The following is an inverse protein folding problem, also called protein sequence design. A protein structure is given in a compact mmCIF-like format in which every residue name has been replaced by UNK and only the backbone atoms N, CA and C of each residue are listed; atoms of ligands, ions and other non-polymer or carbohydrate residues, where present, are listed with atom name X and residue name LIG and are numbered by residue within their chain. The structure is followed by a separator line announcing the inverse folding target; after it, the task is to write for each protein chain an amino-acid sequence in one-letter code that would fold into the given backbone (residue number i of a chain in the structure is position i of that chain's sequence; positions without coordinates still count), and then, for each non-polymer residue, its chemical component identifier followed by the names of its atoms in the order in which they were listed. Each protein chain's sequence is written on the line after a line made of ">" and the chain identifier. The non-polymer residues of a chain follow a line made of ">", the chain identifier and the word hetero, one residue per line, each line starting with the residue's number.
data_IF_418185832141
#
_entry.id   IF_418185832141
#
_cell.length_a   1.000
_cell.length_b   1.000
_cell.length_c   1.000
_cell.angle_alpha   90.00
_cell.angle_beta   90.00
_cell.angle_gamma   90.00
#
_symmetry.space_group_name_H-M   'P 1'
#
loop_
_entity.id
_entity.type
_entity.pdbx_description
1 polymer ?
#
# COMPACT_ATOMS: atom_id res chain seq x y z
N UNK A 1 -41.51 25.05 4.23
CA UNK A 1 -40.68 25.45 5.46
C UNK A 1 -39.57 23.82 5.38
N UNK A 2 -39.68 22.66 4.31
CA UNK A 2 -38.96 21.64 4.87
C UNK A 2 -37.30 21.04 4.13
N UNK A 3 -37.60 21.47 2.65
CA UNK A 3 -36.29 21.73 2.22
C UNK A 3 -35.10 22.19 2.94
N UNK A 4 -34.70 22.81 3.65
CA UNK A 4 -33.96 23.32 4.86
C UNK A 4 -33.48 22.58 6.06
N UNK A 5 -34.57 21.20 6.09
CA UNK A 5 -33.73 20.38 6.71
C UNK A 5 -33.50 19.34 6.07
N UNK A 6 -33.09 19.47 5.13
CA UNK A 6 -32.90 18.15 4.08
C UNK A 6 -30.54 18.64 4.02
N UNK A 7 -30.74 19.49 3.90
CA UNK A 7 -28.99 20.20 3.76
C UNK A 7 -28.35 19.13 4.81
N UNK A 8 -28.57 19.71 6.02
CA UNK A 8 -27.66 18.45 6.67
C UNK A 8 -27.50 17.17 6.74
N UNK A 9 -28.28 16.75 6.39
CA UNK A 9 -28.61 14.74 6.02
C UNK A 9 -27.97 15.21 4.62
N UNK A 10 -27.83 15.34 3.72
CA UNK A 10 -26.88 15.62 2.62
C UNK A 10 -25.11 15.44 2.88
N UNK A 11 -25.16 16.72 3.66
CA UNK A 11 -23.71 16.28 4.26
C UNK A 11 -23.30 15.55 4.42
N UNK A 12 -24.09 15.18 5.53
CA UNK A 12 -23.31 13.46 6.50
C UNK A 12 -22.99 12.45 5.20
N UNK A 13 -23.93 12.49 4.70
CA UNK A 13 -23.87 11.05 3.67
C UNK A 13 -22.68 11.56 2.84
N UNK A 14 -22.20 13.19 2.08
CA UNK A 14 -21.37 12.53 1.52
C UNK A 14 -20.04 12.39 2.04
N UNK A 15 -19.67 12.70 3.11
CA UNK A 15 -18.48 12.03 3.92
C UNK A 15 -18.05 10.42 3.67
N UNK A 16 -19.32 9.66 3.77
CA UNK A 16 -18.76 8.33 3.84
C UNK A 16 -18.55 8.12 1.93
N UNK A 17 -18.67 8.80 1.10
CA UNK A 17 -18.45 8.53 0.08
C UNK A 17 -16.81 8.46 -0.76
N UNK A 18 -16.16 9.48 0.24
CA UNK A 18 -14.60 9.39 -0.40
C UNK A 18 -14.19 8.30 0.63
N UNK A 19 -14.38 7.22 0.95
CA UNK A 19 -13.96 6.14 1.16
C UNK A 19 -13.43 4.95 0.01
N UNK A 20 -12.16 5.43 -0.27
CA UNK A 20 -11.54 4.40 -1.27
C UNK A 20 -12.30 3.19 -1.44
N UNK A 21 -12.24 2.18 -2.16
CA UNK A 21 -12.93 0.69 -1.83
C UNK A 21 -11.40 0.28 -1.74
N UNK A 22 -11.16 -0.91 -0.29
CA UNK A 22 -10.04 -1.50 -0.09
C UNK A 22 -9.49 -1.95 -1.36
N UNK A 23 -9.85 -2.13 -2.48
CA UNK A 23 -9.30 -3.04 -3.93
C UNK A 23 -9.19 -1.93 -4.74
N UNK A 24 -9.84 -0.87 -4.43
CA UNK A 24 -8.87 0.18 -4.91
C UNK A 24 -7.30 0.29 -5.42
N UNK A 25 -6.73 0.54 -6.60
CA UNK A 25 -5.33 0.79 -6.76
C UNK A 25 -4.74 1.90 -5.46
N UNK A 26 -4.04 1.77 -4.75
CA UNK A 26 -3.14 3.10 -4.01
C UNK A 26 -2.48 3.91 -4.67
N UNK A 27 -1.79 5.02 -4.24
CA UNK A 27 -0.58 5.39 -4.77
C UNK A 27 0.98 4.29 -4.87
N UNK A 28 1.27 4.07 -6.24
CA UNK A 28 2.04 2.64 -6.36
C UNK A 28 1.78 2.04 -7.33
N UNK A 29 0.16 1.81 -7.74
CA UNK A 29 -0.45 0.79 -8.34
C UNK A 29 -0.62 -0.45 -7.49
N UNK A 30 -0.56 -0.61 -6.33
CA UNK A 30 -0.64 -1.46 -5.50
C UNK A 30 -2.30 -1.28 -4.47
N UNK A 31 -3.12 -2.49 -4.00
CA UNK A 31 -4.09 -2.51 -3.25
C UNK A 31 -3.30 -2.27 -1.89
N UNK A 32 -4.64 -1.81 -0.71
CA UNK A 32 -4.68 -2.65 0.47
C UNK A 32 -3.88 -3.70 0.61
N UNK A 33 -4.56 -4.41 0.28
CA UNK A 33 -4.52 -5.82 0.36
C UNK A 33 -2.99 -6.29 -0.07
N UNK A 34 -2.65 -5.87 -1.29
CA UNK A 34 -1.51 -6.42 -1.62
C UNK A 34 -0.12 -5.80 -0.98
N UNK A 35 -0.11 -4.57 -0.58
CA UNK A 35 0.96 -3.71 0.71
C UNK A 35 0.43 -4.34 1.53
N UNK A 36 -0.10 -5.08 2.52
CA UNK A 36 0.15 -5.93 3.71
C UNK A 36 0.79 -7.31 3.48
N UNK A 37 0.25 -8.03 2.44
CA UNK A 37 0.62 -9.17 2.01
C UNK A 37 2.12 -8.76 1.52
N UNK A 38 2.73 -8.05 1.12
CA UNK A 38 4.02 -7.06 1.05
C UNK A 38 4.98 -7.16 2.08
N UNK A 39 4.11 -6.19 3.16
CA UNK A 39 4.61 -5.77 4.74
C UNK A 39 5.22 -7.13 5.60
N UNK A 40 3.52 -8.23 5.31
CA UNK A 40 4.07 -9.55 5.95
C UNK A 40 4.99 -10.45 5.63
N UNK A 41 5.59 -9.88 4.36
CA UNK A 41 6.90 -10.60 3.18
C UNK A 41 8.46 -10.04 3.95
N UNK A 42 8.08 -8.83 4.18
CA UNK A 42 9.11 -7.78 4.49
C UNK A 42 9.62 -8.58 6.16
N UNK A 43 8.55 -8.75 6.75
CA UNK A 43 8.40 -9.09 8.21
C UNK A 43 9.07 -10.16 8.30
N UNK A 44 8.97 -11.41 7.55
CA UNK A 44 9.72 -12.78 7.43
C UNK A 44 10.95 -12.71 6.81
N UNK A 45 11.75 -12.29 6.08
CA UNK A 45 12.90 -11.24 5.78
C UNK A 45 13.81 -10.83 6.83
N UNK A 46 12.82 -10.01 7.68
CA UNK A 46 13.95 -9.23 8.88
C UNK A 46 13.61 -9.92 10.04
N UNK A 47 13.44 -10.98 10.36
CA UNK A 47 13.24 -12.22 11.01
C UNK A 47 14.44 -12.81 10.52
N UNK A 48 14.40 -13.24 9.67
CA UNK A 48 15.87 -13.87 9.27
C UNK A 48 16.82 -12.96 8.29
N UNK A 49 17.06 -12.12 8.84
CA UNK A 49 17.96 -11.15 8.53
C UNK A 49 19.92 -11.47 8.76
N UNK A 50 20.46 -11.95 7.77
CA UNK A 50 21.68 -12.66 7.76
C UNK A 50 22.60 -11.66 8.36
N UNK A 51 23.53 -11.50 8.98
CA UNK A 51 24.68 -10.70 9.41
C UNK A 51 25.45 -9.88 8.42
N UNK A 52 25.89 -9.09 8.98
CA UNK A 52 26.18 -7.66 7.70
C UNK A 52 27.62 -8.15 6.68
N UNK A 53 28.30 -8.67 7.32
CA UNK A 53 29.36 -9.51 6.50
C UNK A 53 29.08 -10.47 5.43
N UNK A 54 27.52 -11.09 5.52
CA UNK A 54 26.90 -11.71 4.37
C UNK A 54 26.09 -10.84 3.55
N UNK A 55 25.66 -9.35 3.85
CA UNK A 55 25.16 -8.44 2.84
C UNK A 55 26.01 -7.27 2.27
N UNK A 56 27.03 -8.34 1.58
CA UNK A 56 28.56 -7.63 0.59
C UNK A 56 27.20 -7.56 -0.32
N UNK A 57 27.44 -6.17 -0.83
CA UNK A 57 26.86 -6.03 -2.52
C UNK A 57 27.65 -6.75 -3.45
N UNK A 58 26.90 -7.83 -3.95
CA UNK A 58 27.75 -8.56 -5.42
C UNK A 58 27.57 -7.49 -6.60
N UNK A 59 28.67 -7.11 -6.92
CA UNK A 59 29.40 -6.31 -7.77
C UNK A 59 28.44 -6.83 -8.74
N UNK A 60 27.38 -5.96 -9.18
CA UNK A 60 26.82 -6.26 -10.72
C UNK A 60 27.67 -7.18 -11.83
N UNK A 61 27.99 -7.93 -11.83
CA UNK A 61 28.59 -8.77 -12.59
C UNK A 61 28.02 -8.19 -14.41
N UNK A 62 29.01 -7.22 -14.99
CA UNK A 62 28.56 -7.06 -16.12
C UNK A 62 28.16 -8.40 -16.81
N UNK A 63 27.01 -9.14 -17.59
CA UNK A 63 26.83 -10.49 -18.32
C UNK A 63 27.80 -10.62 -19.37
N UNK A 64 28.58 -11.32 -19.67
CA UNK A 64 29.38 -10.57 -20.85
C UNK A 64 28.28 -11.45 -21.77
N UNK A 65 27.95 -10.72 -22.44
CA UNK A 65 27.09 -11.13 -24.14
C UNK A 65 25.53 -11.41 -24.43
N UNK A 66 24.93 -10.66 -25.01
CA UNK A 66 24.01 -10.94 -25.49
C UNK A 66 22.89 -9.29 -26.14
#
# INVERSE_FOLDING_TARGET
>A
MTAARLIPLCIVLSVGACSKPDTAPGPGGVTMGEARALDEAAAMLDERRPPAEALQPSQVQPTPGG
#
